data_IF_001006163034
#
_entry.id   IF_001006163034
#
_cell.length_a   1.000
_cell.length_b   1.000
_cell.length_c   1.000
_cell.angle_alpha   90.00
_cell.angle_beta   90.00
_cell.angle_gamma   90.00
#
_symmetry.space_group_name_H-M   'P 1'
#
loop_
_entity.id
_entity.type
_entity.pdbx_description
1 polymer ?
#
# COMPACT_ATOMS: atom_id res chain seq x y z
N UNK A 1 -18.70 41.99 -10.59
CA UNK A 1 -18.95 40.41 -10.46
C UNK A 1 -17.46 40.11 -8.90
N UNK A 2 -18.48 40.12 -8.09
CA UNK A 2 -17.38 40.13 -6.73
C UNK A 2 -16.98 38.57 -6.75
N UNK A 3 -16.46 38.14 -7.18
CA UNK A 3 -15.20 37.04 -6.87
C UNK A 3 -15.93 36.52 -5.42
N UNK A 4 -16.27 34.95 -5.72
CA UNK A 4 -17.05 34.19 -4.68
C UNK A 4 -16.02 34.05 -2.86
N UNK A 5 -16.40 34.91 -1.70
CA UNK A 5 -15.78 34.73 -1.13
C UNK A 5 -14.81 33.53 -0.34
N UNK A 6 -15.78 32.41 -0.75
CA UNK A 6 -16.03 31.26 -0.20
C UNK A 6 -15.57 30.07 -0.99
N UNK A 7 -13.67 29.47 -1.20
CA UNK A 7 -13.38 28.21 -2.08
C UNK A 7 -13.95 26.66 -1.63
N UNK A 8 -13.87 25.73 -2.39
CA UNK A 8 -14.30 24.69 -2.01
C UNK A 8 -13.08 22.92 -2.70
N UNK A 9 -13.35 22.78 -1.26
CA UNK A 9 -12.10 21.22 -1.86
C UNK A 9 -12.70 20.28 -2.36
N UNK A 10 -12.57 19.62 -3.02
CA UNK A 10 -13.39 18.39 -2.89
C UNK A 10 -12.30 17.13 -2.56
N UNK A 11 -11.75 16.75 -1.51
CA UNK A 11 -10.69 15.90 -1.05
C UNK A 11 -11.18 14.48 -0.92
N UNK A 12 -10.58 13.70 -1.54
CA UNK A 12 -10.50 12.40 -1.58
C UNK A 12 -9.31 11.65 -0.61
N UNK A 13 -9.82 10.78 0.02
CA UNK A 13 -8.48 10.39 1.28
C UNK A 13 -8.71 8.52 1.61
N UNK A 14 -8.12 8.47 2.01
CA UNK A 14 -7.92 6.80 2.44
C UNK A 14 -8.35 5.53 1.27
N UNK A 15 -8.33 5.62 0.22
CA UNK A 15 -8.51 5.11 -1.07
C UNK A 15 -7.02 4.49 -1.57
N UNK A 16 -7.06 4.79 -2.78
CA UNK A 16 -6.05 4.56 -3.91
C UNK A 16 -6.16 5.03 -5.22
N UNK A 17 -5.46 5.49 -6.09
CA UNK A 17 -5.61 5.78 -8.14
C UNK A 17 -5.04 4.28 -8.09
N UNK A 18 -5.62 4.26 -9.01
CA UNK A 18 -5.60 2.75 -9.96
C UNK A 18 -5.84 3.64 -11.37
N UNK A 19 -4.96 2.53 -11.98
CA UNK A 19 -5.50 2.65 -14.04
C UNK A 19 -6.69 2.33 -14.17
N UNK A 20 -7.34 3.13 -15.12
CA UNK A 20 -8.47 2.53 -15.80
C UNK A 20 -8.38 1.92 -17.16
N UNK A 21 -9.08 1.17 -17.70
CA UNK A 21 -9.04 0.38 -18.73
C UNK A 21 -8.70 1.12 -20.34
N UNK A 22 -8.90 2.73 -19.78
CA UNK A 22 -9.55 3.56 -21.29
C UNK A 22 -7.56 4.23 -20.79
N UNK A 23 -6.24 3.84 -20.14
CA UNK A 23 -5.51 4.40 -19.54
C UNK A 23 -5.29 5.68 -18.58
N UNK A 24 -6.06 6.27 -18.42
CA UNK A 24 -6.22 7.25 -17.25
C UNK A 24 -6.67 6.53 -15.99
N UNK A 25 -6.28 7.58 -14.91
CA UNK A 25 -5.95 7.43 -13.65
C UNK A 25 -7.50 7.75 -12.88
N UNK A 26 -7.78 6.70 -11.30
CA UNK A 26 -9.25 7.19 -10.79
C UNK A 26 -8.74 6.73 -9.96
N UNK A 27 -9.65 7.58 -8.96
CA UNK A 27 -9.48 7.19 -7.57
C UNK A 27 -10.65 5.87 -6.98
N UNK A 28 -9.64 4.81 -6.25
CA UNK A 28 -10.80 4.24 -6.04
C UNK A 28 -10.70 3.64 -4.80
N UNK A 29 -11.91 3.48 -3.91
CA UNK A 29 -12.53 3.70 -2.59
C UNK A 29 -11.91 4.16 -1.70
N UNK A 30 -11.95 4.33 -0.57
CA UNK A 30 -11.66 5.17 0.67
C UNK A 30 -13.35 6.14 0.79
N UNK A 31 -12.84 7.62 0.48
CA UNK A 31 -13.80 8.57 0.83
C UNK A 31 -13.42 9.85 0.16
N UNK A 32 -14.87 10.74 -0.40
CA UNK A 32 -14.78 12.01 -0.63
C UNK A 32 -15.60 12.64 0.07
N UNK A 33 -14.84 13.68 -0.02
CA UNK A 33 -15.69 14.91 1.33
C UNK A 33 -15.48 16.60 0.53
N UNK A 34 -16.73 17.11 0.78
CA UNK A 34 -16.05 18.80 0.40
C UNK A 34 -16.21 19.71 2.33
N UNK A 35 -15.13 20.45 1.32
CA UNK A 35 -14.60 21.48 2.83
C UNK A 35 -14.52 22.84 2.13
N UNK A 36 -16.06 23.50 2.23
CA UNK A 36 -16.18 25.12 2.24
C UNK A 36 -14.86 25.77 3.56
N UNK A 37 -13.66 26.63 2.88
CA UNK A 37 -13.19 27.58 3.71
C UNK A 37 -13.98 28.76 2.74
N UNK A 38 -13.36 30.00 3.63
CA UNK A 38 -12.64 31.38 3.55
C UNK A 38 -11.28 31.16 2.21
N UNK A 39 -11.45 32.36 1.38
CA UNK A 39 -10.51 32.31 0.03
C UNK A 39 -9.05 32.72 1.10
N UNK A 40 -9.57 33.49 2.52
CA UNK A 40 -7.98 33.76 3.00
C UNK A 40 -7.32 32.99 3.79
N UNK A 41 -7.63 31.94 4.12
CA UNK A 41 -7.34 30.23 4.27
C UNK A 41 -5.85 30.44 4.44
N UNK A 42 -5.10 30.21 5.46
CA UNK A 42 -4.03 29.81 5.51
C UNK A 42 -3.38 28.25 4.96
N UNK A 43 -2.55 27.79 4.35
CA UNK A 43 -2.14 26.48 3.93
C UNK A 43 -1.94 26.01 5.71
N UNK A 44 -1.75 26.52 6.57
CA UNK A 44 -1.36 25.88 8.19
C UNK A 44 -3.13 25.28 8.09
N UNK A 45 -3.62 26.06 8.49
CA UNK A 45 -5.47 26.23 9.09
C UNK A 45 -5.99 25.53 8.02
N UNK A 46 -5.57 25.49 6.80
CA UNK A 46 -6.27 24.74 5.77
C UNK A 46 -5.70 22.77 6.54
N UNK A 47 -4.20 22.56 6.68
CA UNK A 47 -3.86 21.29 7.23
C UNK A 47 -4.36 20.87 8.67
N UNK A 48 -4.68 21.96 9.33
CA UNK A 48 -5.37 21.79 10.67
C UNK A 48 -7.13 21.14 10.00
N UNK A 49 -7.60 21.78 9.66
CA UNK A 49 -9.21 21.56 9.28
C UNK A 49 -8.88 20.07 8.50
N UNK A 50 -8.13 19.71 7.32
CA UNK A 50 -7.82 18.16 6.80
C UNK A 50 -7.70 17.29 7.79
N UNK A 51 -6.93 17.58 8.50
CA UNK A 51 -6.13 16.71 9.66
C UNK A 51 -7.44 16.63 10.47
N UNK A 52 -8.02 17.69 10.90
CA UNK A 52 -9.18 16.72 12.36
C UNK A 52 -10.37 15.85 11.25
N UNK A 53 -10.86 16.18 9.76
CA UNK A 53 -11.40 15.75 9.20
C UNK A 53 -11.28 14.03 8.90
N UNK A 54 -9.69 13.76 8.90
CA UNK A 54 -8.89 12.50 8.35
C UNK A 54 -8.56 11.75 9.57
N UNK A 55 -8.88 12.47 10.50
CA UNK A 55 -8.12 11.75 12.03
C UNK A 55 -6.76 11.87 11.85
N UNK A 56 -5.92 12.18 10.94
CA UNK A 56 -4.67 12.12 10.91
C UNK A 56 -3.99 13.19 9.87
N UNK A 57 -2.69 13.67 10.27
CA UNK A 57 -1.86 14.30 9.46
C UNK A 57 -2.13 13.83 8.11
N UNK A 58 -2.05 15.04 7.00
CA UNK A 58 -2.44 14.37 5.71
C UNK A 58 -1.21 15.44 5.14
N UNK A 59 -1.01 15.37 3.48
CA UNK A 59 -0.28 15.54 2.98
C UNK A 59 -1.50 16.33 1.52
N UNK A 60 -1.43 17.80 1.29
CA UNK A 60 -2.60 18.01 0.06
C UNK A 60 -1.99 17.97 -1.57
N UNK A 61 -2.41 16.97 -2.24
CA UNK A 61 -2.41 17.15 -3.42
C UNK A 61 -3.29 17.84 -4.06
N UNK A 62 -3.56 18.67 -4.79
CA UNK A 62 -4.67 19.31 -6.32
C UNK A 62 -4.09 18.62 -7.53
N UNK A 63 -5.24 18.87 -8.02
CA UNK A 63 -5.14 18.53 -9.67
C UNK A 63 -5.40 20.23 -10.15
N UNK A 64 -4.73 20.53 -10.98
CA UNK A 64 -5.31 21.85 -12.14
C UNK A 64 -6.47 21.75 -12.82
N UNK A 65 -7.29 22.86 -12.91
CA UNK A 65 -8.79 22.62 -13.07
C UNK A 65 -8.23 22.25 -15.00
N UNK A 66 -9.39 21.23 -15.23
CA UNK A 66 -8.99 20.77 -16.55
C UNK A 66 -8.39 19.62 -16.98
N UNK A 67 -7.30 19.61 -15.58
CA UNK A 67 -6.44 18.35 -15.55
C UNK A 67 -7.29 16.56 -15.02
N UNK A 68 -6.39 15.72 -14.63
CA UNK A 68 -7.14 14.45 -14.65
C UNK A 68 -5.93 13.90 -13.25
N UNK A 69 -6.02 13.17 -12.62
CA UNK A 69 -5.69 12.29 -11.41
C UNK A 69 -4.12 12.32 -11.64
N UNK A 70 -3.56 11.92 -12.77
CA UNK A 70 -2.25 11.77 -13.32
C UNK A 70 -1.49 12.94 -12.91
N UNK A 71 -2.11 13.94 -13.42
CA UNK A 71 -1.25 15.29 -12.92
C UNK A 71 -1.65 15.99 -11.31
N UNK A 72 -0.84 15.73 -10.94
CA UNK A 72 -0.82 16.27 -9.22
C UNK A 72 -0.35 17.44 -8.74
N UNK A 73 -0.42 18.28 -8.31
CA UNK A 73 0.39 19.29 -7.66
C UNK A 73 0.54 18.72 -6.20
N UNK A 74 1.64 19.33 -5.39
CA UNK A 74 1.44 19.01 -3.85
C UNK A 74 1.55 20.55 -3.56
N UNK A 75 0.60 21.01 -2.77
CA UNK A 75 1.14 22.13 -1.88
C UNK A 75 1.45 22.42 -0.42
N UNK A 76 2.41 22.76 -0.58
CA UNK A 76 3.17 23.05 0.76
C UNK A 76 3.32 24.18 1.13
N UNK A 77 3.19 25.14 0.82
CA UNK A 77 3.17 26.87 1.38
C UNK A 77 1.81 27.35 0.98
N UNK A 78 1.87 29.09 1.62
CA UNK A 78 0.44 29.50 1.11
C UNK A 78 0.50 30.36 -0.08
N UNK A 79 2.04 30.60 -0.94
CA UNK A 79 1.82 30.91 -2.18
C UNK A 79 1.80 30.03 -3.33
N UNK A 80 1.61 28.92 -2.89
CA UNK A 80 1.53 27.30 -3.96
C UNK A 80 0.16 27.42 -3.40
N UNK A 81 -0.56 27.30 -2.32
CA UNK A 81 -2.30 27.43 -2.33
C UNK A 81 -2.63 28.48 -3.10
N UNK A 82 -2.21 29.92 -2.63
CA UNK A 82 -3.08 30.99 -3.52
C UNK A 82 -2.89 31.05 -5.48
N UNK A 83 -1.46 30.44 -5.72
CA UNK A 83 -1.75 30.07 -7.13
C UNK A 83 -2.63 29.02 -7.39
N UNK A 84 -2.91 27.89 -6.96
CA UNK A 84 -3.78 26.79 -6.89
C UNK A 84 -5.36 27.49 -7.20
N UNK A 85 -5.39 28.24 -5.82
CA UNK A 85 -6.61 28.95 -5.84
C UNK A 85 -7.31 29.85 -7.12
N UNK A 86 -6.13 30.96 -7.99
CA UNK A 86 -6.34 31.74 -8.71
C UNK A 86 -6.42 30.91 -10.12
N UNK A 87 -5.88 29.99 -10.53
CA UNK A 87 -5.46 29.39 -11.56
C UNK A 87 -7.15 28.41 -11.61
N UNK A 88 -8.16 27.99 -10.74
CA UNK A 88 -9.39 27.45 -10.55
C UNK A 88 -10.40 28.98 -11.48
N UNK A 89 -9.85 29.75 -10.62
CA UNK A 89 -10.98 30.98 -10.38
C UNK A 89 -10.90 31.79 -12.01
N UNK A 90 -9.51 31.71 -12.48
CA UNK A 90 -9.24 32.15 -13.85
C UNK A 90 -10.50 31.46 -14.95
N UNK A 91 -10.12 29.70 -14.73
CA UNK A 91 -10.68 28.63 -15.85
C UNK A 91 -12.54 28.66 -16.20
N UNK A 92 -13.06 29.75 -15.18
CA UNK A 92 -14.63 30.29 -15.31
C UNK A 92 -15.44 28.89 -15.41
N UNK A 93 -14.83 27.41 -14.90
CA UNK A 93 -15.57 26.62 -15.35
C UNK A 93 -16.60 26.38 -14.15
N UNK A 94 -17.88 25.93 -14.52
CA UNK A 94 -19.39 26.33 -13.80
C UNK A 94 -18.76 25.55 -12.45
N UNK A 95 -18.29 24.54 -12.14
CA UNK A 95 -18.06 24.00 -10.63
C UNK A 95 -16.97 23.94 -10.00
N UNK A 96 -16.44 24.97 -9.50
CA UNK A 96 -14.86 25.52 -9.24
C UNK A 96 -14.93 25.05 -7.87
N UNK A 97 -14.71 23.85 -7.94
CA UNK A 97 -14.45 22.99 -6.21
C UNK A 97 -12.98 22.42 -6.71
N UNK A 98 -11.89 22.61 -5.94
CA UNK A 98 -10.60 22.11 -6.12
C UNK A 98 -10.74 21.05 -5.74
N UNK A 99 -10.23 20.27 -6.79
CA UNK A 99 -10.42 18.76 -6.82
C UNK A 99 -8.47 18.08 -6.03
N UNK A 100 -8.52 17.61 -5.07
CA UNK A 100 -8.07 17.46 -3.80
C UNK A 100 -7.73 16.06 -3.62
N UNK A 101 -6.37 15.21 -3.80
CA UNK A 101 -6.36 13.86 -2.77
C UNK A 101 -5.37 13.71 -1.51
N UNK A 102 -5.66 13.60 -0.58
CA UNK A 102 -5.15 13.79 0.33
C UNK A 102 -4.00 12.15 0.88
N UNK A 103 -2.76 12.46 0.79
CA UNK A 103 -2.09 11.46 1.17
C UNK A 103 -1.64 11.20 2.91
N UNK A 104 -1.36 10.31 3.67
CA UNK A 104 -1.07 10.24 4.78
C UNK A 104 0.77 10.77 4.90
N UNK A 105 0.84 11.75 5.69
CA UNK A 105 2.14 12.30 6.31
C UNK A 105 3.02 11.12 6.75
N UNK A 106 4.22 10.63 6.30
CA UNK A 106 4.82 10.25 6.42
C UNK A 106 5.75 10.44 7.43
N UNK A 107 4.98 9.71 9.04
CA UNK A 107 5.83 9.76 10.44
C UNK A 107 7.21 9.38 9.92
N UNK A 108 7.90 10.68 10.07
CA UNK A 108 9.63 10.41 9.65
C UNK A 108 10.04 8.96 11.60
N UNK A 109 10.53 8.09 10.54
CA UNK A 109 11.31 7.14 12.15
C UNK A 109 10.41 6.41 12.39
N UNK A 110 10.02 4.82 12.08
CA UNK A 110 10.43 3.84 12.95
C UNK A 110 11.68 3.70 13.61
N UNK A 111 12.05 3.95 14.91
CA UNK A 111 12.98 3.54 15.63
C UNK A 111 12.56 1.45 15.75
N UNK A 112 13.43 0.59 14.76
CA UNK A 112 13.22 -0.73 14.43
C UNK A 112 13.90 -0.80 16.09
N UNK A 113 13.16 -1.50 16.78
CA UNK A 113 14.26 -2.07 18.04
C UNK A 113 15.20 -2.95 17.83
N UNK A 114 16.63 -2.54 18.21
CA UNK A 114 17.30 -3.78 17.96
C UNK A 114 17.17 -5.12 18.18
N UNK A 115 17.18 -5.91 17.17
CA UNK A 115 17.24 -7.40 17.25
C UNK A 115 18.63 -7.69 18.33
N UNK A 116 17.68 -8.45 19.39
CA UNK A 116 18.24 -8.44 20.25
C UNK A 116 20.05 -9.40 20.33
N UNK A 117 20.95 -8.94 20.70
CA UNK A 117 22.15 -9.88 20.15
C UNK A 117 22.04 -11.19 20.55
N UNK A 118 23.26 -11.28 19.31
CA UNK A 118 23.90 -13.21 19.29
C UNK A 118 24.16 -13.50 20.56
N UNK A 119 23.63 -14.62 20.66
CA UNK A 119 23.67 -15.34 22.19
C UNK A 119 24.98 -16.38 21.99
N UNK A 120 26.30 -15.74 23.07
CA UNK A 120 26.76 -16.82 23.75
C UNK A 120 28.08 -17.62 22.97
N UNK A 121 28.82 -17.61 23.57
CA UNK A 121 30.25 -18.33 23.07
C UNK A 121 30.26 -19.92 23.71
N UNK A 122 30.62 -20.58 22.37
CA UNK A 122 30.72 -21.67 22.80
C UNK A 122 32.56 -21.96 22.88
N UNK A 123 32.95 -22.99 24.57
CA UNK A 123 33.76 -23.25 25.28
C UNK A 123 34.10 -24.84 24.44
N UNK A 124 35.18 -24.80 23.85
CA UNK A 124 35.41 -26.64 23.85
C UNK A 124 35.64 -27.28 25.24
N UNK A 125 35.33 -27.83 25.68
CA UNK A 125 35.58 -28.68 26.83
C UNK A 125 36.71 -30.45 26.24
N UNK A 126 37.36 -30.48 27.08
CA UNK A 126 38.26 -31.14 26.13
C UNK A 126 38.28 -32.58 26.46
N UNK A 127 38.79 -33.36 25.60
CA UNK A 127 38.63 -34.70 25.69
C UNK A 127 38.98 -35.56 26.85
N UNK A 128 38.26 -36.68 26.60
CA UNK A 128 38.91 -38.34 27.78
C UNK A 128 39.16 -39.39 26.41
N UNK A 129 40.28 -39.34 26.27
CA UNK A 129 40.96 -41.08 25.14
C UNK A 129 40.64 -41.76 26.37
N UNK A 130 40.17 -43.15 26.07
CA UNK A 130 40.90 -44.06 26.38
C UNK A 130 40.24 -45.55 25.61
N UNK A 131 40.22 -46.03 24.91
CA UNK A 131 41.92 -47.26 25.08
C UNK A 131 41.27 -48.98 25.16
N UNK A 132 41.25 -49.52 24.35
CA UNK A 132 42.69 -50.27 23.79
C UNK A 132 41.62 -51.19 22.08
N UNK A 133 42.21 -51.89 21.37
CA UNK A 133 42.03 -52.79 20.26
C UNK A 133 42.11 -54.22 20.50
N UNK A 134 42.23 -55.12 19.84
CA UNK A 134 42.91 -54.57 18.32
C UNK A 134 42.40 -55.87 17.47
N UNK A 135 42.94 -56.03 15.65
CA UNK A 135 43.18 -57.13 15.15
C UNK A 135 42.06 -58.11 14.32
N UNK A 136 42.94 -58.08 13.15
CA UNK A 136 42.88 -59.11 12.26
C UNK A 136 42.01 -58.89 11.06
N UNK A 137 42.04 -58.41 9.87
CA UNK A 137 42.03 -59.08 8.50
C UNK A 137 40.92 -60.15 8.21
N UNK A 138 40.41 -59.94 6.79
CA UNK A 138 41.07 -60.83 5.49
C UNK A 138 39.95 -60.31 4.28
N UNK A 139 40.88 -59.49 3.44
CA UNK A 139 39.82 -59.55 1.97
C UNK A 139 39.59 -60.68 1.73
N UNK A 140 38.64 -60.83 0.43
CA UNK A 140 38.40 -61.93 -0.52
C UNK A 140 37.52 -61.39 -1.55
N UNK A 141 37.88 -61.86 -2.40
CA UNK A 141 37.60 -61.94 -4.24
C UNK A 141 36.20 -61.42 -4.75
N UNK A 142 36.60 -60.56 -5.97
CA UNK A 142 35.80 -60.59 -6.98
C UNK A 142 34.22 -60.08 -7.11
N UNK A 143 33.88 -59.63 -8.10
CA UNK A 143 34.58 -59.34 -10.03
C UNK A 143 33.70 -58.28 -10.28
N UNK A 144 34.24 -57.72 -11.55
CA UNK A 144 33.95 -56.94 -12.85
C UNK A 144 32.85 -56.64 -12.70
N UNK A 145 32.33 -55.52 -13.39
CA UNK A 145 32.53 -54.28 -14.22
C UNK A 145 31.93 -53.35 -14.48
N UNK A 146 31.81 -52.13 -15.17
CA UNK A 146 30.53 -50.53 -14.81
C UNK A 146 29.95 -51.14 -16.68
N UNK A 147 29.02 -50.18 -17.03
CA UNK A 147 29.30 -49.23 -17.87
C UNK A 147 28.46 -47.84 -16.86
N UNK A 148 28.90 -46.69 -17.87
CA UNK A 148 28.71 -45.22 -17.81
C UNK A 148 27.22 -45.46 -18.24
N UNK A 149 26.96 -44.14 -16.98
CA UNK A 149 26.04 -43.03 -17.49
C UNK A 149 25.90 -41.71 -16.60
N UNK A 150 26.75 -40.73 -17.18
CA UNK A 150 26.61 -39.24 -17.03
C UNK A 150 26.01 -39.07 -15.92
N UNK A 151 26.18 -37.85 -15.35
CA UNK A 151 25.91 -36.86 -15.12
C UNK A 151 24.37 -36.68 -14.89
N UNK A 152 23.69 -36.08 -13.76
CA UNK A 152 23.04 -34.63 -12.97
C UNK A 152 22.54 -34.74 -11.81
N UNK A 153 22.53 -34.31 -11.18
CA UNK A 153 22.74 -33.20 -9.66
C UNK A 153 21.31 -33.61 -9.46
N UNK A 154 21.19 -34.15 -7.81
CA UNK A 154 20.24 -34.11 -6.80
C UNK A 154 19.35 -32.86 -6.64
N UNK A 155 18.09 -32.87 -6.25
CA UNK A 155 17.26 -32.71 -5.05
C UNK A 155 15.89 -33.08 -4.82
N UNK A 156 15.73 -33.60 -4.46
CA UNK A 156 13.98 -34.37 -3.69
C UNK A 156 13.20 -32.80 -3.34
N UNK A 157 12.03 -33.19 -4.05
CA UNK A 157 10.93 -32.07 -3.63
C UNK A 157 10.72 -32.66 -2.27
N UNK A 158 10.47 -31.29 -1.34
CA UNK A 158 9.48 -31.20 -0.03
C UNK A 158 8.15 -30.85 -0.36
N UNK A 159 7.40 -31.45 0.21
CA UNK A 159 5.75 -31.08 -0.29
C UNK A 159 5.58 -30.55 0.92
N UNK A 160 4.57 -29.62 1.14
CA UNK A 160 3.55 -29.28 1.95
C UNK A 160 2.43 -29.66 1.77
N UNK A 161 1.34 -30.01 3.39
CA UNK A 161 0.35 -30.23 3.25
C UNK A 161 -0.54 -29.34 3.21
N UNK A 162 -1.78 -29.12 2.30
CA UNK A 162 -2.80 -28.04 2.39
C UNK A 162 -3.55 -28.67 3.34
N UNK A 163 -3.91 -27.64 4.31
CA UNK A 163 -4.99 -27.67 5.55
C UNK A 163 -6.17 -26.95 5.08
N UNK A 164 -6.79 -27.92 4.44
CA UNK A 164 -8.46 -27.68 3.88
C UNK A 164 -9.37 -26.31 5.32
N UNK A 165 -9.25 -25.09 5.20
CA UNK A 165 -10.25 -24.54 5.95
C UNK A 165 -11.51 -24.25 5.68
N UNK A 166 -12.55 -24.75 6.49
CA UNK A 166 -14.00 -24.28 5.84
C UNK A 166 -14.69 -23.21 5.21
N UNK A 167 -15.14 -22.72 4.30
CA UNK A 167 -16.30 -22.27 3.78
C UNK A 167 -17.46 -21.95 4.52
N UNK A 168 -17.61 -20.62 5.34
CA UNK A 168 -19.06 -20.04 5.90
C UNK A 168 -19.81 -19.34 4.43
N UNK A 169 -20.50 -20.18 4.22
CA UNK A 169 -21.86 -19.44 3.49
C UNK A 169 -22.16 -18.42 4.30
N UNK A 170 -22.41 -16.93 3.65
CA UNK A 170 -23.67 -15.83 4.64
C UNK A 170 -24.45 -15.80 3.48
N UNK A 171 -25.50 -16.05 3.92
CA UNK A 171 -27.29 -16.56 3.49
C UNK A 171 -27.67 -15.34 2.88
N UNK A 172 -27.46 -14.84 0.92
CA UNK A 172 -28.09 -14.27 0.59
C UNK A 172 -29.96 -13.81 0.52
N UNK A 173 -30.05 -12.28 1.18
CA UNK A 173 -31.10 -11.68 1.16
C UNK A 173 -31.42 -11.20 0.13
N UNK A 174 -32.55 -11.64 -1.03
CA UNK A 174 -32.78 -11.30 -2.08
C UNK A 174 -33.73 -10.45 -1.54
N UNK A 175 -33.76 -8.62 -1.83
CA UNK A 175 -34.73 -8.18 -1.85
C UNK A 175 -35.21 -7.68 -3.19
N UNK A 176 -36.72 -7.87 -3.11
CA UNK A 176 -37.82 -7.65 -4.37
C UNK A 176 -37.64 -6.16 -4.67
N UNK A 177 -37.76 -5.78 -5.96
CA UNK A 177 -37.98 -4.64 -6.14
C UNK A 177 -39.11 -4.62 -7.05
N UNK A 178 -40.34 -3.78 -6.69
CA UNK A 178 -41.48 -3.70 -7.72
C UNK A 178 -41.17 -3.09 -8.69
N UNK A 179 -41.72 -3.32 -9.97
CA UNK A 179 -41.45 -2.63 -11.33
C UNK A 179 -43.29 -1.84 -11.30
N UNK A 180 -42.66 0.00 -11.55
CA UNK A 180 -43.45 0.60 -11.78
C UNK A 180 -43.72 0.98 -12.90
N UNK A 181 -44.79 0.57 -13.67
CA UNK A 181 -45.11 0.89 -15.16
C UNK A 181 -45.20 1.69 -14.95
N UNK A 182 -45.49 2.70 -16.23
CA UNK A 182 -45.51 3.86 -16.38
C UNK A 182 -46.95 3.64 -17.60
N UNK A 183 -47.71 4.13 -17.40
CA UNK A 183 -48.92 4.27 -18.43
C UNK A 183 -49.06 5.50 -19.14
N UNK A 184 -49.00 5.75 -20.29
CA UNK A 184 -49.67 6.84 -21.27
C UNK A 184 -49.04 7.87 -21.33
#
# INVERSE_FOLDING_TARGET
>A
MTAAKTIKFLYSYGGRIVPRPDGKLRYSGGHTRILSVDRSITFAELMVKLGESCGSSVNLTCTLPGEDLDVLVTVKSDEELRSVIEEYERSSSQEAKIRAVLFPARSGKKITPPSSPISCFDFPSAAKARGAAPFSATAFYRAYAPPAAVRRCASPVVGYPVVAGKSRYYQARAYHVPIRNYSQ
#
